data_IF_098132328428
#
_entry.id   IF_098132328428
#
_cell.length_a   1.000
_cell.length_b   1.000
_cell.length_c   1.000
_cell.angle_alpha   90.00
_cell.angle_beta   90.00
_cell.angle_gamma   90.00
#
_symmetry.space_group_name_H-M   'P 1'
#
loop_
_entity.id
_entity.type
_entity.pdbx_description
1 polymer ?
#
# COMPACT_ATOMS: atom_id res chain seq x y z
N UNK A 1 -28.25 1.01 2.32
CA UNK A 1 -27.30 0.91 3.69
C UNK A 1 -26.19 1.49 3.26
N UNK A 2 -25.32 2.77 3.47
CA UNK A 2 -24.53 3.47 3.34
C UNK A 2 -23.45 2.50 4.03
N UNK A 3 -22.56 1.95 2.93
CA UNK A 3 -21.26 1.20 3.33
C UNK A 3 -20.62 2.56 4.16
N UNK A 4 -20.75 2.49 5.48
CA UNK A 4 -19.23 3.63 6.08
C UNK A 4 -18.41 2.25 6.35
N UNK A 5 -17.69 2.16 5.95
CA UNK A 5 -16.30 1.30 6.45
C UNK A 5 -15.45 1.95 7.89
N UNK A 6 -15.78 1.44 9.01
CA UNK A 6 -14.98 1.68 10.11
C UNK A 6 -13.71 1.66 9.58
N UNK A 7 -12.69 2.77 9.37
CA UNK A 7 -11.46 2.80 9.07
C UNK A 7 -10.91 2.31 10.35
N UNK A 8 -9.95 0.65 10.38
CA UNK A 8 -8.98 0.62 10.53
C UNK A 8 -7.36 0.97 10.46
N UNK A 9 -6.84 1.49 10.15
CA UNK A 9 -5.45 1.99 10.19
C UNK A 9 -4.77 0.44 10.86
N UNK A 10 -3.93 0.10 9.93
CA UNK A 10 -2.75 -0.72 10.36
C UNK A 10 -1.35 -0.27 9.28
N UNK A 11 -0.31 0.44 10.17
CA UNK A 11 0.91 1.43 9.57
C UNK A 11 1.58 0.10 9.60
N UNK A 12 2.32 0.62 8.64
CA UNK A 12 3.58 -0.61 8.74
C UNK A 12 4.43 0.92 8.41
N UNK A 13 4.54 1.39 10.36
CA UNK A 13 5.88 2.14 10.19
C UNK A 13 6.96 1.52 11.36
N UNK A 14 8.04 0.42 10.95
CA UNK A 14 8.74 0.43 11.52
C UNK A 14 9.49 0.67 13.25
N UNK A 15 9.13 2.17 13.07
CA UNK A 15 9.56 3.02 14.01
C UNK A 15 9.29 3.78 14.97
N UNK A 16 7.69 2.59 15.09
CA UNK A 16 6.66 3.28 16.03
C UNK A 16 6.22 1.99 17.02
N UNK A 17 6.92 0.96 17.00
CA UNK A 17 6.18 0.03 17.88
C UNK A 17 5.18 -1.24 17.80
N UNK A 18 4.52 -0.98 16.57
CA UNK A 18 3.84 -1.74 16.09
C UNK A 18 3.90 -2.98 15.65
N UNK A 19 4.45 -4.02 16.06
CA UNK A 19 5.24 -5.36 15.60
C UNK A 19 4.20 -5.41 14.44
N UNK A 20 2.82 -6.18 14.54
CA UNK A 20 1.59 -6.40 14.28
C UNK A 20 1.73 -6.25 13.10
N UNK A 21 1.03 -4.78 12.54
CA UNK A 21 0.44 -4.66 11.52
C UNK A 21 2.11 -4.73 10.63
N UNK A 22 3.40 -5.17 10.66
CA UNK A 22 4.45 -4.70 9.46
C UNK A 22 3.88 -6.22 8.75
N UNK A 23 3.38 -7.34 9.28
CA UNK A 23 2.98 -8.36 8.72
C UNK A 23 1.97 -8.82 8.19
N UNK A 24 2.06 -9.08 6.89
CA UNK A 24 0.41 -8.96 5.90
C UNK A 24 0.06 -10.62 6.67
N UNK A 25 0.21 -11.35 6.75
CA UNK A 25 -0.46 -13.00 7.70
C UNK A 25 -0.94 -12.10 8.96
N UNK A 26 -0.58 -11.70 9.82
CA UNK A 26 -0.76 -10.78 11.22
C UNK A 26 -1.93 -10.18 10.76
N UNK A 27 -1.74 -9.18 10.33
CA UNK A 27 -2.78 -8.60 9.82
C UNK A 27 -3.80 -9.34 9.58
N UNK A 28 -3.99 -9.96 8.56
CA UNK A 28 -5.13 -11.00 7.65
C UNK A 28 -5.60 -11.75 8.97
N UNK A 29 -5.07 -12.63 9.94
CA UNK A 29 -4.86 -13.02 11.21
C UNK A 29 -5.89 -12.15 12.35
N UNK A 30 -5.75 -10.75 12.62
CA UNK A 30 -6.28 -10.10 13.18
C UNK A 30 -7.70 -9.65 12.50
N UNK A 31 -7.71 -9.16 11.64
CA UNK A 31 -8.92 -8.74 10.72
C UNK A 31 -10.09 -10.00 10.37
N UNK A 32 -9.75 -11.46 10.40
CA UNK A 32 -10.44 -12.39 10.52
C UNK A 32 -10.49 -12.87 12.00
N UNK A 33 -9.74 -12.68 13.24
CA UNK A 33 -10.31 -12.82 14.37
C UNK A 33 -11.81 -11.57 14.49
N UNK A 34 -11.43 -10.25 14.71
CA UNK A 34 -12.36 -9.61 14.44
C UNK A 34 -14.25 -9.92 13.68
N UNK A 35 -13.91 -10.26 13.01
CA UNK A 35 -15.05 -10.95 12.26
C UNK A 35 -16.31 -10.06 12.36
N UNK A 36 -15.87 -8.59 11.37
CA UNK A 36 -16.59 -7.90 11.43
C UNK A 36 -16.92 -7.26 9.62
N UNK A 37 -17.69 -7.06 9.15
CA UNK A 37 -17.82 -6.82 7.74
C UNK A 37 -17.62 -5.00 7.41
N UNK A 38 -17.73 -4.74 8.44
CA UNK A 38 -17.14 -2.84 8.18
C UNK A 38 -15.81 -2.88 8.64
N UNK A 39 -15.09 -3.89 9.24
CA UNK A 39 -13.65 -3.53 9.47
C UNK A 39 -12.97 -4.18 8.33
N UNK A 40 -11.76 -3.74 7.96
CA UNK A 40 -10.85 -4.27 6.47
C UNK A 40 -9.74 -3.70 6.73
N UNK A 41 -8.76 -3.84 5.55
CA UNK A 41 -7.44 -3.39 5.44
C UNK A 41 -7.59 -1.90 4.32
N UNK A 42 -6.47 -1.43 5.17
CA UNK A 42 -5.50 -0.23 4.31
C UNK A 42 -4.69 -1.00 3.51
N UNK A 43 -4.81 -1.11 2.73
CA UNK A 43 -2.90 -1.74 2.00
C UNK A 43 -2.49 -0.54 1.31
N UNK A 44 -1.21 0.13 2.46
CA UNK A 44 -0.23 0.61 1.81
C UNK A 44 0.99 0.20 1.43
N UNK A 45 1.21 0.22 -0.23
CA UNK A 45 2.35 -0.27 -0.69
C UNK A 45 3.84 0.11 -0.41
N UNK A 46 3.56 1.24 0.06
CA UNK A 46 5.45 2.08 0.16
C UNK A 46 5.94 1.30 1.44
N UNK A 47 4.82 1.67 2.58
CA UNK A 47 4.87 0.95 3.93
C UNK A 47 5.02 -0.71 4.16
N UNK A 48 4.22 -1.68 3.47
CA UNK A 48 4.53 -2.48 3.11
C UNK A 48 5.86 -2.76 2.53
N UNK A 49 6.33 -2.31 1.41
CA UNK A 49 7.59 -1.99 0.83
C UNK A 49 8.81 -2.21 2.16
N UNK A 50 8.75 -0.96 2.80
CA UNK A 50 9.58 -0.79 3.78
C UNK A 50 9.81 -1.78 5.15
N UNK A 51 8.64 -2.13 5.04
CA UNK A 51 8.69 -3.64 6.36
C UNK A 51 9.14 -4.86 5.69
N UNK A 52 8.94 -5.19 4.29
CA UNK A 52 9.54 -6.22 3.91
C UNK A 52 11.01 -5.97 3.62
N UNK A 53 11.21 -4.75 2.94
CA UNK A 53 13.22 -4.69 3.13
C UNK A 53 13.42 -4.84 4.63
N UNK A 54 12.74 -4.25 5.81
CA UNK A 54 13.48 -4.08 7.08
C UNK A 54 13.66 -5.37 7.69
N UNK A 55 12.24 -6.26 7.40
CA UNK A 55 12.02 -7.46 8.40
C UNK A 55 12.62 -8.70 7.18
N UNK A 56 12.74 -8.60 6.21
CA UNK A 56 13.38 -9.64 5.30
C UNK A 56 12.34 -10.59 4.65
N UNK A 57 10.67 -10.43 4.38
CA UNK A 57 9.86 -11.02 4.38
C UNK A 57 9.44 -10.92 2.82
N UNK A 58 9.12 -11.64 2.03
CA UNK A 58 7.83 -11.45 0.76
C UNK A 58 7.37 -10.36 0.78
N UNK A 59 7.60 -9.74 -0.04
CA UNK A 59 6.55 -7.88 -0.47
C UNK A 59 4.94 -8.48 -0.87
N UNK A 60 5.09 -9.82 -1.79
CA UNK A 60 3.79 -9.82 -2.38
C UNK A 60 2.96 -10.89 -2.16
N UNK A 61 3.14 -10.98 -0.68
CA UNK A 61 2.05 -11.49 0.26
C UNK A 61 0.68 -11.13 0.26
N UNK A 62 0.64 -9.94 -0.40
CA UNK A 62 -1.02 -9.20 -0.46
C UNK A 62 -2.02 -9.58 -1.16
N UNK A 63 -1.88 -11.02 -1.77
CA UNK A 63 -2.60 -11.47 -2.27
C UNK A 63 -3.39 -12.33 -0.84
N UNK A 64 -2.98 -12.49 0.12
CA UNK A 64 -3.53 -12.73 1.30
C UNK A 64 -4.53 -12.17 1.95
N UNK A 65 -4.18 -10.27 1.58
CA UNK A 65 -4.85 -9.32 2.00
C UNK A 65 -5.77 -9.21 1.29
N UNK A 66 -6.38 -9.65 0.12
CA UNK A 66 -7.08 -9.30 -0.76
C UNK A 66 -8.26 -9.95 -0.16
N UNK A 67 -9.18 -10.09 0.22
CA UNK A 67 -10.16 -10.60 0.45
C UNK A 67 -10.79 -9.45 1.84
N UNK A 68 -9.97 -8.96 2.35
CA UNK A 68 -10.36 -7.77 3.59
C UNK A 68 -9.73 -6.29 2.91
N UNK A 69 -9.01 -6.18 1.89
CA UNK A 69 -8.49 -5.15 1.49
C UNK A 69 -10.15 -3.97 1.25
N UNK A 70 -10.14 -2.48 2.00
CA UNK A 70 -10.93 -2.11 1.54
C UNK A 70 -10.60 -0.50 0.70
N UNK A 71 -9.51 -0.38 1.47
CA UNK A 71 -8.69 1.02 0.93
C UNK A 71 -7.48 0.88 0.57
N UNK A 72 -6.93 1.52 -0.36
CA UNK A 72 -5.51 1.48 -1.00
C UNK A 72 -4.85 2.50 -0.85
N UNK A 73 -3.76 2.76 -0.18
CA UNK A 73 -3.00 4.37 0.02
C UNK A 73 -1.88 3.82 -1.34
N UNK A 74 -2.03 5.15 -2.19
CA UNK A 74 -1.22 4.76 -2.89
C UNK A 74 -0.23 5.93 -3.43
N UNK A 75 1.40 5.81 -3.73
CA UNK A 75 2.31 6.68 -3.26
C UNK A 75 3.70 5.91 -4.16
N UNK A 76 4.24 6.60 -4.60
CA UNK A 76 5.70 6.16 -4.59
C UNK A 76 6.79 6.14 -3.79
N UNK A 77 7.78 5.55 -4.14
CA UNK A 77 9.31 5.25 -2.52
C UNK A 77 9.91 4.36 -3.13
N UNK A 78 11.32 4.44 -2.29
CA UNK A 78 12.38 3.39 -2.92
C UNK A 78 12.08 1.93 -1.85
N UNK A 79 11.78 2.24 -1.19
CA UNK A 79 11.26 0.99 -0.33
C UNK A 79 12.30 0.67 0.83
N UNK A 80 13.43 1.47 0.81
CA UNK A 80 14.46 1.35 1.81
C UNK A 80 13.95 2.20 3.31
N UNK A 81 14.13 1.50 4.26
CA UNK A 81 13.60 1.92 5.32
C UNK A 81 14.93 2.81 5.99
N UNK A 82 14.23 3.86 6.72
CA UNK A 82 15.14 4.88 7.34
C UNK A 82 16.02 4.20 8.83
N UNK A 83 17.34 3.90 8.55
CA UNK A 83 18.07 2.38 9.70
C UNK A 83 18.66 3.60 10.90
N UNK A 84 18.29 4.89 10.70
CA UNK A 84 19.13 5.77 11.75
C UNK A 84 18.56 5.92 13.02
N UNK A 85 19.18 6.05 14.24
CA UNK A 85 18.43 6.29 15.48
C UNK A 85 17.46 7.55 15.46
N UNK A 86 17.25 8.57 14.44
CA UNK A 86 16.70 9.81 14.45
C UNK A 86 15.96 9.97 13.13
N UNK A 87 15.13 10.78 13.55
CA UNK A 87 14.00 11.31 11.88
C UNK A 87 15.08 11.68 11.13
N UNK A 88 15.58 11.72 10.21
CA UNK A 88 16.10 12.52 9.03
C UNK A 88 14.79 13.72 8.23
N UNK A 89 15.64 14.95 7.97
CA UNK A 89 14.96 16.05 7.63
C UNK A 89 14.54 15.45 6.12
N UNK A 90 13.39 15.92 5.27
CA UNK A 90 12.77 15.54 4.43
C UNK A 90 13.66 15.15 3.30
N UNK A 91 14.81 16.22 2.81
CA UNK A 91 15.63 16.50 1.94
C UNK A 91 16.40 15.52 2.16
N UNK A 92 16.96 15.17 3.36
CA UNK A 92 18.05 13.58 3.53
C UNK A 92 17.05 12.61 2.73
N UNK A 93 16.38 12.42 3.51
CA UNK A 93 15.21 11.09 3.35
C UNK A 93 15.49 11.25 1.80
N UNK A 94 14.86 12.08 1.05
CA UNK A 94 14.95 12.62 -0.25
C UNK A 94 16.14 12.08 -0.95
N UNK A 95 17.45 12.32 -0.72
CA UNK A 95 18.70 12.48 -1.14
C UNK A 95 19.35 10.83 -1.06
N UNK A 96 18.78 10.64 -0.32
CA UNK A 96 19.06 9.03 0.29
C UNK A 96 18.18 8.01 -0.26
N UNK A 97 17.04 8.01 -0.83
CA UNK A 97 15.81 7.54 -1.07
C UNK A 97 15.23 6.45 0.34
N UNK A 98 15.29 7.35 1.39
CA UNK A 98 14.79 6.34 2.78
C UNK A 98 13.58 6.82 2.80
N UNK A 99 12.53 5.94 3.98
CA UNK A 99 11.18 5.93 4.33
C UNK A 99 10.47 6.41 3.37
N UNK A 100 9.38 6.84 3.71
CA UNK A 100 8.27 6.80 3.17
C UNK A 100 8.42 8.44 2.75
N UNK A 101 8.83 8.50 0.80
CA UNK A 101 8.82 9.61 0.53
C UNK A 101 7.31 10.18 -0.20
N UNK A 102 6.53 9.46 -0.33
CA UNK A 102 5.04 9.86 -0.73
C UNK A 102 5.20 10.56 -1.95
N UNK A 103 6.41 10.40 -3.02
CA UNK A 103 6.37 10.40 -4.24
C UNK A 103 5.29 10.31 -5.38
N UNK A 104 4.76 11.32 -6.34
CA UNK A 104 4.11 10.91 -7.81
C UNK A 104 4.26 9.29 -7.99
N UNK A 105 3.00 8.25 -7.80
CA UNK A 105 3.05 7.18 -8.50
C UNK A 105 3.74 7.14 -9.98
N UNK A 106 5.26 6.21 -9.94
CA UNK A 106 6.15 5.74 -11.18
C UNK A 106 7.40 6.66 -10.78
N UNK A 107 7.28 7.82 -10.18
CA UNK A 107 8.98 8.27 -9.48
C UNK A 107 9.92 7.66 -8.75
N UNK A 108 9.51 6.72 -7.78
CA UNK A 108 9.80 5.58 -7.28
C UNK A 108 10.52 4.44 -7.94
N UNK A 109 10.36 2.90 -7.17
CA UNK A 109 10.76 1.98 -7.52
C UNK A 109 9.97 0.98 -6.70
N UNK A 110 8.98 1.37 -6.25
CA UNK A 110 7.85 0.21 -5.72
C UNK A 110 7.36 -0.49 -7.01
N UNK A 111 7.33 -1.80 -6.97
CA UNK A 111 6.56 -2.86 -7.98
C UNK A 111 5.16 -2.34 -7.96
N UNK A 112 4.90 -1.44 -8.15
CA UNK A 112 3.26 -1.11 -8.30
C UNK A 112 2.13 -1.90 -8.91
N UNK A 113 2.59 -1.82 -10.59
CA UNK A 113 1.84 -2.54 -12.12
C UNK A 113 1.86 -3.97 -11.24
N UNK A 114 3.05 -4.81 -10.45
CA UNK A 114 2.91 -6.19 -10.11
C UNK A 114 1.66 -6.54 -9.24
N UNK A 115 2.03 -5.37 -8.06
CA UNK A 115 1.25 -5.23 -7.05
C UNK A 115 -0.03 -5.14 -7.12
N UNK A 116 -0.41 -3.91 -8.52
CA UNK A 116 -1.93 -4.19 -8.37
C UNK A 116 -2.45 -5.60 -9.48
N UNK A 117 -1.57 -5.88 -10.45
CA UNK A 117 -1.93 -7.15 -11.05
C UNK A 117 -1.99 -8.44 -10.49
N UNK A 118 -1.81 -8.44 -8.95
CA UNK A 118 -1.95 -9.61 -7.85
C UNK A 118 -2.66 -9.06 -6.99
N UNK A 119 -3.82 -7.86 -6.98
CA UNK A 119 -4.97 -7.89 -6.09
C UNK A 119 -5.74 -8.15 -6.43
N UNK A 120 -6.41 -9.36 -5.69
CA UNK A 120 -7.84 -9.56 -6.24
C UNK A 120 -8.93 -9.29 -5.21
N UNK A 121 -9.42 -7.81 -5.36
CA UNK A 121 -10.19 -7.00 -4.69
C UNK A 121 -11.77 -6.44 -5.68
N UNK A 122 -12.56 -6.60 -4.77
CA UNK A 122 -14.04 -5.93 -5.30
C UNK A 122 -14.35 -4.56 -5.76
N UNK A 123 -13.98 -4.19 -4.86
CA UNK A 123 -14.49 -2.59 -4.31
C UNK A 123 -13.68 -2.12 -3.10
N UNK A 124 -12.83 -1.07 -3.71
CA UNK A 124 -11.89 -0.78 -2.56
C UNK A 124 -11.91 1.22 -2.93
N UNK A 125 -11.72 1.99 -1.68
CA UNK A 125 -11.49 3.09 -2.11
C UNK A 125 -9.74 3.59 -2.31
N UNK A 126 -9.88 4.74 -3.12
CA UNK A 126 -8.32 4.52 -3.84
C UNK A 126 -7.79 5.73 -3.21
N UNK A 127 -6.75 6.39 -2.29
CA UNK A 127 -6.14 7.58 -1.95
C UNK A 127 -4.68 7.56 -2.25
N UNK A 128 -4.54 8.58 -3.00
CA UNK A 128 -3.24 9.22 -3.60
C UNK A 128 -2.75 10.03 -2.45
N UNK A 129 -1.53 9.85 -1.75
CA UNK A 129 -1.01 10.33 -0.44
C UNK A 129 0.74 10.57 -1.37
N UNK A 130 0.23 11.86 -2.18
CA UNK A 130 1.50 12.74 -2.58
C UNK A 130 1.92 13.72 -1.40
N UNK A 131 3.30 13.90 -1.47
CA UNK A 131 4.12 14.96 -0.90
C UNK A 131 3.70 16.41 -1.25
N UNK A 132 3.25 17.61 -0.20
CA UNK A 132 2.60 18.75 -1.04
C UNK A 132 3.45 19.51 -1.86
N UNK A 133 4.49 19.37 -2.29
CA UNK A 133 5.72 19.56 -2.81
C UNK A 133 5.85 18.97 -4.14
N UNK A 134 4.69 17.95 -4.32
CA UNK A 134 4.91 17.86 -5.54
C UNK A 134 3.27 17.72 -6.27
N UNK A 135 2.76 18.88 -6.10
CA UNK A 135 1.22 18.91 -6.13
C UNK A 135 0.89 19.36 -7.82
N UNK A 136 2.27 19.73 -8.44
CA UNK A 136 2.10 20.35 -9.93
C UNK A 136 1.95 18.60 -10.67
N UNK A 137 2.54 17.74 -9.74
CA UNK A 137 2.57 16.12 -10.73
C UNK A 137 1.20 15.50 -10.02
N UNK A 138 -0.15 16.36 -9.38
CA UNK A 138 -1.18 15.80 -8.60
C UNK A 138 -2.05 15.20 -9.97
N UNK A 139 -2.04 15.92 -11.28
CA UNK A 139 -2.60 15.30 -12.26
C UNK A 139 -1.96 13.91 -12.83
N UNK A 140 -0.59 14.02 -13.04
CA UNK A 140 0.38 13.08 -13.62
C UNK A 140 -0.30 11.71 -12.44
N UNK A 141 0.02 12.08 -11.07
CA UNK A 141 -0.06 11.03 -10.26
C UNK A 141 -1.70 10.13 -10.33
N UNK A 142 -2.96 11.10 -10.38
CA UNK A 142 -4.31 10.29 -10.86
C UNK A 142 -4.38 9.58 -12.52
N UNK A 143 -3.31 9.78 -13.38
CA UNK A 143 -3.34 9.22 -14.71
C UNK A 143 -2.57 7.92 -14.35
N UNK A 144 -1.37 8.07 -13.62
CA UNK A 144 -0.93 6.55 -13.05
C UNK A 144 -1.70 5.89 -12.30
N UNK A 145 -2.28 6.21 -11.53
CA UNK A 145 -3.09 5.30 -10.12
C UNK A 145 -4.67 4.89 -10.98
N UNK A 146 -5.16 5.80 -12.13
CA UNK A 146 -6.29 4.83 -13.06
C UNK A 146 -5.81 3.92 -13.62
N UNK A 147 -4.68 4.13 -14.54
CA UNK A 147 -3.72 3.08 -15.08
C UNK A 147 -3.83 1.80 -14.40
N UNK A 148 -2.90 1.89 -12.82
CA UNK A 148 -2.88 0.75 -11.79
C UNK A 148 -3.89 0.18 -11.83
N UNK A 149 -5.21 0.58 -11.54
CA UNK A 149 -6.44 0.26 -10.94
C UNK A 149 -6.82 -0.38 -12.14
N UNK A 150 -6.19 -0.16 -13.46
CA UNK A 150 -6.87 -1.07 -14.60
C UNK A 150 -6.66 -2.10 -14.71
N UNK A 151 -5.09 -2.55 -13.73
CA UNK A 151 -4.51 -3.81 -13.89
C UNK A 151 -5.48 -4.77 -13.07
N UNK A 152 -5.86 -3.91 -11.80
CA UNK A 152 -6.66 -4.89 -10.93
C UNK A 152 -7.76 -5.88 -11.55
N UNK A 153 -8.52 -4.98 -12.76
CA UNK A 153 -10.04 -5.25 -13.28
C UNK A 153 -9.53 -5.97 -14.81
N UNK A 154 -8.40 -6.16 -15.31
CA UNK A 154 -8.30 -7.10 -16.36
C UNK A 154 -7.91 -8.47 -15.91
N UNK A 155 -7.40 -9.28 -14.41
CA UNK A 155 -7.33 -10.34 -14.25
C UNK A 155 -8.96 -10.63 -13.54
N UNK A 156 -9.62 -10.23 -13.40
CA UNK A 156 -11.21 -10.47 -13.33
C UNK A 156 -11.43 -10.74 -14.65
N UNK A 157 -11.28 -10.42 -15.86
CA UNK A 157 -11.92 -10.94 -17.34
C UNK A 157 -11.20 -11.94 -17.82
N UNK A 158 -9.70 -12.19 -17.09
CA UNK A 158 -8.43 -13.69 -17.63
C UNK A 158 -8.85 -14.82 -16.59
N UNK A 159 -9.63 -14.65 -15.13
CA UNK A 159 -10.41 -15.64 -14.95
C UNK A 159 -11.58 -15.98 -15.31
N UNK A 160 -12.72 -15.10 -15.56
CA UNK A 160 -13.98 -15.89 -16.10
C UNK A 160 -13.85 -16.05 -17.78
N UNK A 161 -12.80 -15.94 -18.27
CA UNK A 161 -13.10 -17.01 -19.61
C UNK A 161 -12.29 -18.27 -19.88
N UNK A 162 -12.05 -18.56 -18.62
CA UNK A 162 -10.86 -19.92 -18.39
C UNK A 162 -11.99 -21.01 -17.85
N UNK A 163 -12.79 -20.03 -17.12
CA UNK A 163 -14.11 -21.21 -16.78
C UNK A 163 -14.85 -21.45 -17.33
#
# INVERSE_FOLDING_TARGET
>A
MEFYPALIIFFVHPLKGLLNGAFIDKLVDQIARIAKPNVGITFDFGHARVASTHFGFDYFSSELASPYINSLHVYDSFGRPNNVDRELPYMFQLIYGLGDLHLPPGWGNLPLEKSFSNLKISQAFMTLEIHPGYKDKYAEGLKTAKYLASLINNNHMGEVRRG
#
